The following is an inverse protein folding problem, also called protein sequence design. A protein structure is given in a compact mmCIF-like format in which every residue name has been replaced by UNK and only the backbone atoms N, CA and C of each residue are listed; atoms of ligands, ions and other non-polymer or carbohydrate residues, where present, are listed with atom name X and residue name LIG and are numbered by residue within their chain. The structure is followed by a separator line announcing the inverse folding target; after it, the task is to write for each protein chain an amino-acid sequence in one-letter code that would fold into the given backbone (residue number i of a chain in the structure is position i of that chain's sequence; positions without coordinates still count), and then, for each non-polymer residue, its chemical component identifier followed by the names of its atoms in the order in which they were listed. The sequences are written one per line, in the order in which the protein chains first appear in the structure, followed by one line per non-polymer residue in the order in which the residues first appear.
data_IF_022352191650
#
_entry.id   IF_022352191650
#
_cell.length_a   1.000
_cell.length_b   1.000
_cell.length_c   1.000
_cell.angle_alpha   90.00
_cell.angle_beta   90.00
_cell.angle_gamma   90.00
#
_symmetry.space_group_name_H-M   'P 1'
#
loop_
_entity.id
_entity.type
_entity.pdbx_description
1 polymer ?
#
# COMPACT_ATOMS: atom_id res chain seq x y z
N UNK A 1 15.01 -5.42 20.59
CA UNK A 1 14.85 -6.07 19.17
C UNK A 1 13.60 -5.45 18.54
N UNK A 2 13.17 -4.62 18.13
CA UNK A 2 12.11 -3.49 17.71
C UNK A 2 10.87 -4.23 17.17
N UNK A 3 9.34 -4.46 17.52
CA UNK A 3 8.21 -4.56 16.93
C UNK A 3 8.55 -4.87 15.24
N UNK A 4 8.62 -5.92 14.80
CA UNK A 4 9.17 -5.82 13.24
C UNK A 4 7.78 -5.75 12.49
N UNK A 5 7.73 -4.23 12.12
CA UNK A 5 6.57 -4.44 11.13
C UNK A 5 7.07 -4.38 10.04
N UNK A 6 6.16 -4.99 9.13
CA UNK A 6 6.55 -5.16 7.68
C UNK A 6 7.32 -4.07 7.01
N UNK A 7 8.20 -3.77 6.37
CA UNK A 7 8.10 -2.80 5.38
C UNK A 7 7.64 -2.85 4.07
N UNK A 8 7.77 -1.66 3.17
CA UNK A 8 7.66 -1.71 1.33
C UNK A 8 8.28 -3.05 0.72
N UNK A 9 9.89 -3.01 1.32
CA UNK A 9 10.61 -4.20 0.75
C UNK A 9 10.11 -5.42 0.82
N UNK A 10 9.08 -6.01 2.53
CA UNK A 10 8.98 -7.07 2.61
C UNK A 10 7.40 -7.45 1.87
N UNK A 11 6.86 -6.38 0.70
CA UNK A 11 5.53 -6.59 0.33
C UNK A 11 5.89 -6.65 -1.26
N UNK A 12 6.77 -5.58 -1.66
CA UNK A 12 6.96 -5.74 -3.20
C UNK A 12 6.72 -6.12 -4.09
N UNK A 13 6.88 -6.05 -5.28
CA UNK A 13 6.63 -6.60 -6.25
C UNK A 13 8.43 -6.50 -6.92
N UNK A 14 9.31 -7.29 -7.17
CA UNK A 14 10.65 -6.53 -7.32
C UNK A 14 10.62 -7.07 -9.16
N UNK A 15 10.37 -7.93 -9.54
CA UNK A 15 10.64 -8.11 -11.09
C UNK A 15 9.63 -7.51 -11.65
N UNK A 16 9.89 -6.21 -11.72
CA UNK A 16 9.03 -5.08 -12.50
C UNK A 16 8.98 -4.60 -13.96
N UNK A 17 7.65 -5.29 -14.00
CA UNK A 17 7.70 -4.84 -15.91
C UNK A 17 7.73 -2.88 -16.15
N UNK A 18 8.60 -2.68 -16.77
CA UNK A 18 8.91 -0.91 -16.80
C UNK A 18 8.46 -0.77 -18.68
N UNK A 19 8.67 0.68 -18.75
CA UNK A 19 8.94 1.28 -20.12
C UNK A 19 9.21 2.07 -20.39
N UNK A 20 10.08 2.91 -21.58
CA UNK A 20 10.85 3.92 -21.31
C UNK A 20 9.53 4.57 -21.67
N UNK A 21 9.88 6.36 -22.27
CA UNK A 21 8.85 7.42 -22.59
C UNK A 21 8.87 7.30 -23.86
N UNK A 22 9.56 6.49 -24.98
CA UNK A 22 9.50 6.47 -26.61
C UNK A 22 8.63 5.57 -26.49
N UNK A 23 8.06 4.59 -25.57
CA UNK A 23 7.01 3.52 -26.20
C UNK A 23 6.14 3.84 -26.26
N UNK A 24 5.60 3.10 -27.50
CA UNK A 24 4.02 3.20 -28.63
C UNK A 24 3.16 2.75 -28.06
N UNK A 25 2.13 3.15 -27.86
CA UNK A 25 0.64 2.82 -27.73
C UNK A 25 0.65 1.68 -27.40
N UNK A 26 0.52 0.96 -28.61
CA UNK A 26 -0.03 -0.72 -29.20
C UNK A 26 1.01 -1.13 -28.04
N UNK A 27 2.23 -0.83 -27.58
CA UNK A 27 3.17 -1.89 -27.12
C UNK A 27 3.04 -1.87 -25.52
N UNK A 28 2.44 -0.72 -24.83
CA UNK A 28 2.34 -0.27 -23.24
C UNK A 28 0.98 -1.45 -23.35
N UNK A 29 0.21 -1.54 -24.44
CA UNK A 29 -1.28 -2.58 -23.94
C UNK A 29 -0.94 -3.89 -24.11
N UNK A 30 0.24 -4.34 -24.87
CA UNK A 30 0.94 -5.46 -24.93
C UNK A 30 1.15 -5.87 -23.45
N UNK A 31 1.62 -5.23 -23.35
CA UNK A 31 2.90 -5.46 -21.72
C UNK A 31 1.67 -5.68 -20.30
N UNK A 32 0.94 -4.79 -20.58
CA UNK A 32 -0.36 -4.75 -19.89
C UNK A 32 -1.00 -6.09 -19.33
N UNK A 33 -1.57 -6.63 -20.79
CA UNK A 33 -1.84 -7.70 -21.13
C UNK A 33 -1.39 -8.91 -21.06
N UNK A 34 0.09 -9.00 -21.63
CA UNK A 34 0.92 -10.09 -21.37
C UNK A 34 1.34 -10.37 -19.57
N UNK A 35 1.61 -9.61 -19.34
CA UNK A 35 1.90 -9.44 -17.87
C UNK A 35 0.98 -9.72 -16.66
N UNK A 36 -0.22 -9.25 -17.01
CA UNK A 36 -1.82 -9.14 -16.29
C UNK A 36 -1.31 -8.30 -15.52
N UNK A 37 -1.35 -7.20 -15.85
CA UNK A 37 -0.98 -5.96 -14.77
C UNK A 37 -1.59 -4.73 -15.40
N UNK A 38 -2.26 -4.11 -14.40
CA UNK A 38 -2.96 -2.92 -14.87
C UNK A 38 -2.36 -1.11 -14.68
N UNK A 39 -1.08 -1.02 -14.50
CA UNK A 39 -0.44 -0.10 -14.88
C UNK A 39 1.43 -0.66 -14.76
N UNK A 40 1.93 0.21 -15.23
CA UNK A 40 3.94 0.02 -14.97
C UNK A 40 3.95 1.27 -14.89
N UNK A 41 5.53 1.18 -14.35
CA UNK A 41 6.24 2.59 -14.63
C UNK A 41 7.18 3.05 -15.75
N UNK A 42 6.88 4.18 -16.08
CA UNK A 42 7.70 4.10 -17.05
C UNK A 42 9.17 5.15 -16.79
N UNK A 43 9.93 4.65 -17.39
CA UNK A 43 11.83 5.36 -16.76
C UNK A 43 12.26 5.93 -17.68
N UNK A 44 13.17 6.57 -17.05
CA UNK A 44 14.21 7.23 -17.75
C UNK A 44 15.66 6.11 -17.86
N UNK A 45 16.44 6.81 -18.85
CA UNK A 45 17.99 6.07 -19.88
C UNK A 45 18.73 5.88 -17.99
N UNK A 46 18.19 6.54 -16.83
CA UNK A 46 18.74 5.91 -15.64
C UNK A 46 17.92 4.95 -14.98
N UNK A 47 16.83 4.52 -15.42
CA UNK A 47 16.09 3.51 -14.37
C UNK A 47 15.66 4.28 -13.70
N UNK A 48 14.87 5.83 -13.75
CA UNK A 48 13.81 6.49 -12.52
C UNK A 48 13.06 6.37 -13.39
N UNK A 49 12.08 6.34 -12.04
CA UNK A 49 10.86 6.06 -12.32
C UNK A 49 10.24 7.94 -12.79
N UNK A 50 10.04 8.30 -14.56
CA UNK A 50 9.52 9.65 -14.48
C UNK A 50 7.83 10.20 -14.63
N UNK A 51 7.07 8.59 -14.43
CA UNK A 51 5.65 8.72 -14.59
C UNK A 51 5.15 7.00 -14.33
N UNK A 52 4.19 6.81 -14.52
CA UNK A 52 3.06 5.76 -14.26
C UNK A 52 2.05 6.19 -15.49
N UNK A 53 1.72 4.66 -16.46
CA UNK A 53 1.07 4.24 -17.51
C UNK A 53 -0.30 3.38 -16.83
N UNK A 54 -1.54 3.31 -17.15
CA UNK A 54 -2.19 2.67 -16.57
C UNK A 54 -3.26 2.20 -17.40
N UNK A 55 -4.01 0.98 -17.26
CA UNK A 55 -5.34 0.48 -18.25
C UNK A 55 -6.41 1.81 -18.49
N UNK A 56 -6.48 2.69 -17.19
CA UNK A 56 -7.42 3.84 -17.41
C UNK A 56 -7.03 4.82 -18.44
N UNK A 57 -5.30 5.23 -18.54
CA UNK A 57 -4.61 6.01 -19.23
C UNK A 57 -4.79 5.61 -20.97
N UNK A 58 -4.79 4.26 -21.32
CA UNK A 58 -5.00 3.67 -22.65
C UNK A 58 -6.87 3.92 -22.71
N UNK A 59 -7.81 3.55 -21.71
CA UNK A 59 -8.85 3.65 -22.04
C UNK A 59 -9.85 4.94 -21.87
N UNK A 60 -8.90 5.90 -21.80
CA UNK A 60 -9.55 7.44 -21.89
C UNK A 60 -9.15 7.77 -23.72
N UNK A 61 -8.31 6.97 -24.11
CA UNK A 61 -8.00 7.09 -25.48
C UNK A 61 -9.46 6.65 -26.59
N UNK A 62 -10.19 5.52 -25.79
CA UNK A 62 -11.02 5.01 -26.07
C UNK A 62 -12.76 5.61 -26.02
N UNK A 63 -12.75 6.03 -24.91
CA UNK A 63 -13.74 6.72 -24.59
C UNK A 63 -13.87 8.18 -24.98
N UNK A 64 -12.74 9.12 -25.80
CA UNK A 64 -12.94 9.90 -26.33
C UNK A 64 -13.45 9.93 -28.00
N UNK A 65 -13.10 8.18 -28.40
CA UNK A 65 -13.86 8.03 -30.08
C UNK A 65 -15.82 8.17 -30.11
N UNK A 66 -15.80 8.99 -31.03
CA UNK A 66 -17.06 9.10 -31.56
C UNK A 66 -17.83 7.72 -31.32
N UNK A 67 -19.21 7.65 -30.63
CA UNK A 67 -20.40 6.49 -30.77
C UNK A 67 -20.74 6.48 -31.71
N UNK A 68 -19.78 4.52 -32.27
CA UNK A 68 -20.44 4.14 -33.74
C UNK A 68 -21.87 3.65 -34.25
N UNK A 69 -22.73 4.00 -32.71
CA UNK A 69 -24.49 4.16 -33.01
C UNK A 69 -24.77 5.66 -33.33
N UNK A 70 -23.28 6.40 -32.88
CA UNK A 70 -24.22 7.65 -33.16
C UNK A 70 -25.41 8.10 -31.40
N UNK A 71 -25.38 7.21 -30.80
CA UNK A 71 -26.77 7.52 -29.85
C UNK A 71 -25.96 7.87 -27.87
N UNK A 72 -24.67 7.82 -28.08
CA UNK A 72 -24.27 8.81 -26.77
C UNK A 72 -23.83 10.26 -27.34
N UNK A 73 -24.35 11.36 -26.43
CA UNK A 73 -23.41 12.39 -26.47
C UNK A 73 -22.01 12.54 -26.46
N UNK A 74 -21.71 13.26 -27.64
CA UNK A 74 -20.07 13.55 -27.34
C UNK A 74 -19.64 13.51 -25.76
N UNK A 75 -18.43 12.93 -25.44
CA UNK A 75 -17.63 12.79 -24.22
C UNK A 75 -17.51 14.50 -23.92
N UNK A 76 -17.82 14.86 -22.47
CA UNK A 76 -17.80 16.71 -22.07
C UNK A 76 -16.17 16.31 -21.75
N UNK A 77 -14.85 16.50 -22.13
CA UNK A 77 -13.62 16.12 -21.87
C UNK A 77 -12.80 17.25 -21.55
N UNK A 78 -12.39 17.40 -19.89
CA UNK A 78 -11.31 18.23 -20.24
C UNK A 78 -10.13 18.70 -20.94
N UNK A 79 -10.01 19.38 -20.92
CA UNK A 79 -8.67 20.02 -21.70
C UNK A 79 -7.33 19.35 -21.80
N UNK A 80 -7.03 18.79 -20.31
CA UNK A 80 -6.07 18.00 -19.82
C UNK A 80 -5.58 16.18 -20.35
N UNK A 81 -7.20 16.26 -20.23
CA UNK A 81 -7.88 14.77 -20.89
C UNK A 81 -7.26 14.91 -22.19
N UNK A 82 -7.92 15.58 -22.96
CA UNK A 82 -7.89 15.65 -24.35
C UNK A 82 -6.74 15.48 -25.08
N UNK A 83 -5.73 16.60 -24.28
CA UNK A 83 -4.09 16.07 -24.53
C UNK A 83 -3.57 14.44 -24.85
N UNK A 84 -3.72 14.02 -23.22
CA UNK A 84 -3.79 12.05 -22.99
C UNK A 84 -4.58 11.55 -24.13
N UNK A 85 -5.48 11.96 -24.27
CA UNK A 85 -6.03 11.35 -25.42
C UNK A 85 -5.39 10.59 -26.75
N UNK A 86 -4.99 11.91 -27.58
CA UNK A 86 -4.06 12.02 -28.47
C UNK A 86 -3.02 11.32 -28.40
N UNK A 87 -2.35 11.11 -27.33
CA UNK A 87 -0.98 10.25 -27.12
C UNK A 87 -0.80 8.98 -27.57
N UNK A 88 0.18 8.93 -28.32
CA UNK A 88 0.65 7.82 -28.88
C UNK A 88 1.55 7.13 -28.22
N UNK A 89 2.75 7.67 -27.10
CA UNK A 89 3.90 7.10 -26.80
C UNK A 89 3.36 7.28 -24.97
N UNK A 90 3.94 6.88 -24.44
CA UNK A 90 4.27 6.18 -23.05
C UNK A 90 4.45 8.13 -22.20
N UNK A 91 4.86 8.75 -22.87
CA UNK A 91 5.48 10.04 -22.15
C UNK A 91 3.82 11.21 -21.99
N UNK A 92 3.40 10.82 -23.49
CA UNK A 92 2.02 11.68 -23.38
C UNK A 92 0.68 10.87 -22.40
N UNK A 93 1.13 10.17 -22.54
CA UNK A 93 -0.13 9.04 -21.94
C UNK A 93 0.06 8.88 -20.20
N UNK A 94 1.46 9.06 -19.58
CA UNK A 94 1.82 8.84 -18.42
C UNK A 94 1.03 9.59 -17.40
N UNK A 95 0.73 9.10 -16.32
CA UNK A 95 1.17 10.48 -15.13
C UNK A 95 2.09 10.53 -14.46
N UNK A 96 2.56 11.96 -14.39
CA UNK A 96 4.02 12.23 -14.04
C UNK A 96 3.80 13.82 -13.14
N UNK A 97 5.02 14.09 -12.15
CA UNK A 97 5.88 13.46 -12.02
C UNK A 97 4.94 11.93 -11.40
N UNK A 98 6.46 10.95 -11.42
CA UNK A 98 5.65 9.23 -10.65
C UNK A 98 5.77 9.96 -9.40
N UNK A 99 4.87 9.02 -8.00
CA UNK A 99 4.52 9.34 -7.21
C UNK A 99 5.79 8.03 -6.47
N UNK A 100 6.30 8.08 -6.06
CA UNK A 100 7.07 6.84 -5.67
C UNK A 100 7.46 6.59 -3.96
N UNK A 101 7.61 5.48 -3.53
CA UNK A 101 8.03 5.32 -2.61
C UNK A 101 9.87 4.55 -2.38
N UNK A 102 9.91 4.24 -0.78
CA UNK A 102 10.96 3.62 -0.78
C UNK A 102 11.07 1.75 0.13
N UNK A 103 11.77 0.78 -0.25
CA UNK A 103 12.25 0.04 0.40
C UNK A 103 11.92 -0.45 1.92
N UNK A 104 12.33 0.88 2.93
CA UNK A 104 12.23 1.21 4.49
C UNK A 104 11.24 1.69 4.61
N UNK A 105 10.00 2.01 3.88
CA UNK A 105 8.91 2.71 4.14
C UNK A 105 7.88 1.62 5.01
N UNK A 106 7.31 2.30 5.94
CA UNK A 106 6.02 1.27 6.91
C UNK A 106 5.04 0.87 5.60
N UNK A 107 4.46 0.54 6.07
CA UNK A 107 2.83 -0.13 5.02
C UNK A 107 1.74 1.17 5.69
N UNK A 108 2.23 2.39 6.66
CA UNK A 108 1.46 3.18 6.82
C UNK A 108 1.72 4.77 6.22
N UNK A 109 2.89 4.90 6.05
CA UNK A 109 3.52 5.56 5.41
C UNK A 109 3.11 5.10 3.72
N UNK A 110 3.63 4.25 2.97
CA UNK A 110 3.21 3.68 1.31
C UNK A 110 1.69 4.42 1.60
N UNK A 111 0.77 3.42 2.82
CA UNK A 111 -0.79 3.93 2.47
C UNK A 111 -1.37 5.22 2.19
N UNK A 112 -0.42 6.10 3.44
CA UNK A 112 -0.36 7.40 3.43
C UNK A 112 -0.44 8.30 1.92
N UNK A 113 0.29 7.71 1.28
CA UNK A 113 1.17 8.42 0.04
C UNK A 113 0.05 8.30 -1.09
N UNK A 114 -0.41 7.04 -1.05
CA UNK A 114 -1.40 6.46 -2.02
C UNK A 114 -2.44 7.29 -1.95
N UNK A 115 -3.09 7.26 -0.40
CA UNK A 115 -4.51 8.15 -0.25
C UNK A 115 -4.45 9.76 -0.63
N UNK A 116 -3.25 10.36 -0.85
CA UNK A 116 -2.79 11.54 -0.30
C UNK A 116 -2.76 12.09 -1.81
N UNK A 117 -2.53 11.37 -2.79
CA UNK A 117 -2.28 11.16 -4.65
C UNK A 117 -2.83 10.86 -5.19
N UNK A 118 -4.26 10.18 -4.39
CA UNK A 118 -5.01 9.07 -5.24
C UNK A 118 -4.55 8.18 -6.28
N UNK A 119 -3.35 7.41 -5.96
CA UNK A 119 -2.60 6.12 -6.68
C UNK A 119 -3.02 5.07 -6.28
N UNK A 120 -2.64 4.08 -6.97
CA UNK A 120 -3.33 2.83 -6.70
C UNK A 120 -1.76 1.89 -6.27
N UNK A 121 -0.74 2.30 -6.94
CA UNK A 121 0.46 1.94 -7.01
C UNK A 121 1.92 2.78 -6.72
N UNK A 122 3.11 2.64 -5.88
CA UNK A 122 4.35 3.67 -6.39
C UNK A 122 5.27 2.27 -6.84
N UNK A 123 5.72 2.81 -7.65
CA UNK A 123 7.39 2.82 -8.28
C UNK A 123 8.11 2.44 -6.98
N UNK A 124 8.77 1.46 -6.27
CA UNK A 124 9.70 2.09 -5.40
C UNK A 124 10.87 2.25 -5.81
N UNK A 125 12.03 3.48 -5.10
CA UNK A 125 12.59 3.60 -5.58
C UNK A 125 14.42 3.04 -4.45
N UNK A 126 15.01 3.51 -4.75
CA UNK A 126 16.28 3.17 -4.07
C UNK A 126 17.19 4.49 -3.78
N UNK A 127 18.28 4.74 -2.56
CA UNK A 127 18.62 5.97 -2.71
C UNK A 127 19.24 6.87 -3.71
N UNK A 128 19.57 6.11 -4.92
CA UNK A 128 20.15 6.54 -6.15
C UNK A 128 18.78 7.05 -6.88
N UNK A 129 17.55 6.53 -6.76
CA UNK A 129 16.29 6.84 -7.45
C UNK A 129 15.69 5.95 -8.24
N UNK A 130 16.60 4.79 -8.41
CA UNK A 130 16.87 3.87 -9.42
C UNK A 130 15.16 3.37 -9.17
N UNK A 131 14.47 2.53 -10.17
CA UNK A 131 12.95 1.69 -9.43
C UNK A 131 13.95 -0.21 -9.47
N UNK A 132 13.73 -0.41 -8.05
CA UNK A 132 13.85 -1.72 -7.04
C UNK A 132 12.48 -2.20 -7.08
N UNK A 133 11.66 -2.10 -7.32
CA UNK A 133 10.21 -2.38 -6.90
C UNK A 133 9.15 -1.64 -7.76
N UNK A 134 7.75 -1.78 -7.36
CA UNK A 134 6.67 -1.80 -7.62
C UNK A 134 5.88 -2.44 -6.20
N UNK A 135 4.96 -1.10 -5.97
CA UNK A 135 4.30 -1.62 -4.26
C UNK A 135 2.46 -1.26 -4.66
N UNK A 136 1.27 -2.10 -4.59
CA UNK A 136 -0.09 -1.70 -4.87
C UNK A 136 -0.76 -1.65 -3.48
N UNK A 137 -1.62 -1.13 -3.60
CA UNK A 137 -3.15 -1.25 -2.38
C UNK A 137 -3.44 -2.32 -2.40
N UNK A 138 -3.20 -3.38 -3.33
CA UNK A 138 -3.84 -5.17 -2.76
C UNK A 138 -2.35 -5.34 -2.41
N UNK A 139 -1.34 -4.98 -2.14
CA UNK A 139 -0.29 -5.57 -1.60
C UNK A 139 0.38 -5.23 -0.39
N UNK A 140 -0.65 -3.65 0.08
CA UNK A 140 -0.65 -3.28 1.55
C UNK A 140 -1.91 -4.15 1.67
N UNK A 141 -2.99 -4.38 1.54
CA UNK A 141 -3.75 -5.11 1.72
C UNK A 141 -3.85 -6.69 2.99
N UNK A 142 -2.46 -7.33 1.75
CA UNK A 142 -2.20 -8.49 2.23
C UNK A 142 -1.24 -8.13 3.99
N UNK A 143 -1.95 -7.60 4.55
CA UNK A 143 -1.42 -7.33 6.04
C UNK A 143 -2.12 -8.08 7.03
N UNK A 144 -3.66 -7.54 6.26
CA UNK A 144 -5.02 -7.87 6.77
C UNK A 144 -5.16 -9.85 6.70
N UNK A 145 -4.11 -10.42 5.93
CA UNK A 145 -5.04 -11.51 5.44
C UNK A 145 -4.09 -11.97 6.57
N UNK A 146 -3.46 -11.86 7.76
CA UNK A 146 -2.59 -12.68 8.66
C UNK A 146 -3.06 -13.39 9.68
N UNK A 147 -3.36 -14.30 9.99
CA UNK A 147 -3.73 -15.57 11.07
C UNK A 147 -3.72 -14.36 12.12
N UNK A 148 -4.94 -14.97 13.07
CA UNK A 148 -5.00 -14.77 14.12
C UNK A 148 -4.32 -15.15 14.76
N UNK A 149 -4.16 -16.14 15.14
CA UNK A 149 -3.03 -16.97 15.79
C UNK A 149 -1.69 -16.05 16.12
N UNK A 150 -1.30 -15.91 14.89
CA UNK A 150 -0.02 -15.14 14.09
C UNK A 150 -0.26 -13.78 15.39
N UNK A 151 -1.08 -12.87 15.04
CA UNK A 151 -1.37 -11.82 15.68
C UNK A 151 -1.29 -11.66 17.22
N UNK A 152 -1.96 -12.69 17.41
CA UNK A 152 -1.69 -12.89 19.06
C UNK A 152 -0.57 -13.47 19.46
N UNK A 153 0.00 -14.48 19.29
CA UNK A 153 1.45 -14.73 19.47
C UNK A 153 2.19 -13.77 19.27
N UNK A 154 2.29 -12.87 18.17
CA UNK A 154 3.14 -11.34 18.39
C UNK A 154 2.67 -10.39 19.52
N UNK A 155 1.55 -10.30 19.76
CA UNK A 155 1.08 -9.44 20.86
C UNK A 155 1.54 -9.92 22.18
N UNK A 156 1.46 -10.94 22.28
CA UNK A 156 1.71 -11.93 24.01
C UNK A 156 3.31 -11.59 24.00
N UNK A 157 4.19 -11.96 22.91
CA UNK A 157 5.68 -12.34 23.17
C UNK A 157 6.06 -10.86 22.83
N UNK A 158 6.22 -10.35 21.95
CA UNK A 158 6.52 -9.00 21.28
C UNK A 158 5.75 -7.85 21.93
N UNK A 159 4.70 -7.32 21.78
CA UNK A 159 4.62 -5.96 22.56
C UNK A 159 4.13 -6.07 24.18
N UNK A 160 3.42 -7.73 24.74
CA UNK A 160 3.33 -7.71 26.27
C UNK A 160 4.79 -8.06 27.33
N UNK A 161 5.23 -9.06 26.33
CA UNK A 161 6.21 -9.77 27.52
C UNK A 161 7.39 -8.85 27.05
N UNK A 162 8.11 -8.64 25.61
CA UNK A 162 9.07 -8.50 25.29
C UNK A 162 9.69 -6.67 25.69
N UNK A 163 8.31 -6.00 24.82
CA UNK A 163 8.18 -4.38 24.70
C UNK A 163 8.19 -3.59 26.23
N UNK A 164 7.04 -4.50 26.68
CA UNK A 164 6.35 -3.60 28.00
C UNK A 164 6.99 -4.62 29.14
N UNK A 165 7.82 -4.97 29.30
CA UNK A 165 7.74 -6.24 30.15
C UNK A 165 6.91 -6.92 31.46
N UNK A 166 5.44 -7.17 30.87
CA UNK A 166 4.25 -7.66 31.87
C UNK A 166 4.27 -8.86 31.82
N UNK A 167 4.54 -9.18 33.32
CA UNK A 167 4.10 -10.42 34.14
C UNK A 167 3.28 -11.72 32.69
N UNK A 168 4.10 -12.39 32.85
CA UNK A 168 3.20 -13.71 32.28
C UNK A 168 1.60 -14.04 32.38
N UNK A 169 0.79 -13.86 31.10
CA UNK A 169 -0.69 -14.24 31.75
C UNK A 169 -1.09 -12.72 32.85
N UNK A 170 -0.74 -12.00 32.74
CA UNK A 170 -1.37 -10.67 33.33
C UNK A 170 -2.69 -9.85 32.53
N UNK A 171 -2.24 -10.46 31.07
CA UNK A 171 -2.93 -9.67 30.30
C UNK A 171 -3.43 -11.48 29.27
N UNK A 172 -4.95 -11.09 29.17
CA UNK A 172 -4.94 -12.60 28.02
C UNK A 172 -5.52 -11.36 26.93
N UNK A 173 -5.18 -11.89 25.69
CA UNK A 173 -5.00 -11.85 24.27
C UNK A 173 -5.98 -12.65 23.54
N UNK A 174 -6.83 -12.06 22.98
CA UNK A 174 -8.26 -12.44 22.11
C UNK A 174 -7.95 -12.27 20.60
N UNK A 175 -8.10 -12.91 19.74
CA UNK A 175 -8.06 -12.08 18.63
C UNK A 175 -9.13 -13.10 17.51
N UNK A 176 -9.94 -12.74 16.90
CA UNK A 176 -11.30 -12.39 15.88
C UNK A 176 -11.31 -11.65 14.38
N UNK A 177 -10.87 -12.23 13.85
CA UNK A 177 -10.93 -11.36 12.19
C UNK A 177 -10.30 -9.99 12.36
N UNK A 178 -8.98 -9.95 13.15
CA UNK A 178 -8.29 -9.16 13.58
C UNK A 178 -8.73 -7.77 14.61
N UNK A 179 -9.95 -8.90 15.11
CA UNK A 179 -10.13 -8.03 16.13
C UNK A 179 -9.36 -8.11 17.65
N UNK A 180 -8.89 -6.92 17.75
CA UNK A 180 -8.31 -7.84 19.64
C UNK A 180 -8.87 -7.22 20.63
N UNK A 181 -9.24 -8.29 21.65
CA UNK A 181 -9.92 -8.15 22.67
C UNK A 181 -8.70 -8.23 24.23
N UNK A 182 -8.20 -7.26 24.89
CA UNK A 182 -7.28 -7.25 25.70
C UNK A 182 -8.14 -7.60 27.57
N UNK A 183 -7.69 -8.56 28.08
CA UNK A 183 -8.83 -8.75 29.35
C UNK A 183 -7.21 -8.94 30.57
N UNK A 184 -7.15 -7.93 31.40
CA UNK A 184 -6.78 -8.73 32.66
C UNK A 184 -6.15 -7.05 33.36
N UNK A 185 -4.99 -7.62 34.23
CA UNK A 185 -4.47 -5.93 34.88
C UNK A 185 -3.07 -6.07 34.39
N UNK A 186 -2.90 -4.75 35.01
CA UNK A 186 -1.47 -3.82 34.59
C UNK A 186 -1.42 -3.08 35.83
N UNK A 187 0.05 -3.01 36.05
CA UNK A 187 0.37 -2.55 37.09
C UNK A 187 0.14 -0.70 37.67
N UNK A 188 0.29 -0.62 36.15
CA UNK A 188 -0.31 0.83 36.10
C UNK A 188 -1.19 1.62 35.85
N UNK A 189 -2.17 2.09 35.41
CA UNK A 189 -3.42 2.27 34.84
C UNK A 189 -2.88 3.34 33.56
N UNK A 190 -1.41 3.67 33.65
CA UNK A 190 -1.00 4.98 32.45
C UNK A 190 -0.47 4.01 31.39
N UNK A 191 -0.62 2.83 31.66
CA UNK A 191 0.13 1.52 30.63
C UNK A 191 -1.02 0.90 29.75
N UNK A 192 -2.30 1.33 30.26
CA UNK A 192 -3.34 0.95 29.06
C UNK A 192 -3.42 1.66 27.68
N UNK A 193 -3.22 2.80 27.91
CA UNK A 193 -2.83 3.48 26.81
C UNK A 193 -2.35 3.17 25.80
N UNK A 194 -1.19 2.91 26.27
CA UNK A 194 0.54 2.30 26.07
C UNK A 194 0.53 0.85 25.01
N UNK A 195 -0.51 -0.42 25.71
CA UNK A 195 -1.04 -1.31 25.62
C UNK A 195 -1.51 -1.10 24.56
N UNK A 196 -2.26 -0.67 24.30
CA UNK A 196 -3.97 -0.24 23.48
C UNK A 196 -2.93 0.55 21.98
N UNK A 197 -2.10 1.47 22.23
CA UNK A 197 -1.53 1.99 21.03
C UNK A 197 -0.65 0.83 20.32
N UNK A 198 0.51 0.31 21.27
CA UNK A 198 1.20 -0.61 20.45
C UNK A 198 0.64 -2.10 20.02
N UNK A 199 -0.50 -2.79 20.47
CA UNK A 199 -1.31 -3.71 19.69
C UNK A 199 -1.82 -3.22 18.71
N UNK A 200 -2.76 -1.83 17.94
CA UNK A 200 -3.05 -0.97 17.29
C UNK A 200 -2.08 -1.16 16.29
N UNK A 201 -0.62 -1.07 16.49
CA UNK A 201 0.66 -0.91 15.71
C UNK A 201 0.93 -2.18 14.77
N UNK A 202 0.87 -3.81 15.55
CA UNK A 202 0.81 -5.00 14.93
C UNK A 202 0.09 -5.13 14.09
N UNK A 203 0.80 -5.63 12.56
CA UNK A 203 0.63 -5.90 11.31
C UNK A 203 -0.87 -6.81 11.25
N UNK A 204 -1.73 -6.81 10.40
CA UNK A 204 -3.02 -6.96 10.54
C UNK A 204 -4.40 -6.83 11.37
N UNK A 205 -3.99 -6.08 12.72
CA UNK A 205 -4.97 -5.45 13.17
C UNK A 205 -5.55 -4.80 12.71
N UNK A 206 -7.00 -5.02 13.18
CA UNK A 206 -8.21 -3.86 12.90
C UNK A 206 -8.71 -3.30 13.93
N UNK A 207 -8.83 -3.70 14.75
CA UNK A 207 -9.47 -2.90 16.14
C UNK A 207 -8.89 -3.84 17.23
N UNK A 208 -8.72 -2.68 18.34
CA UNK A 208 -8.35 -2.85 19.70
C UNK A 208 -9.26 -2.68 20.73
N UNK A 209 -10.34 -4.03 21.46
CA UNK A 209 -10.70 -3.35 22.87
C UNK A 209 -10.16 -3.42 23.90
N UNK A 210 -10.08 -3.01 25.02
CA UNK A 210 -9.42 -3.21 26.30
C UNK A 210 -9.96 -3.30 27.53
N UNK A 211 -10.26 -4.49 28.18
CA UNK A 211 -11.06 -4.56 29.74
C UNK A 211 -9.87 -4.76 30.44
N UNK A 212 -8.93 -3.81 30.62
CA UNK A 212 -8.19 -3.90 31.31
C UNK A 212 -8.02 -3.14 32.82
N UNK A 213 -7.68 -3.62 33.28
CA UNK A 213 -7.88 -2.88 34.88
C UNK A 213 -6.66 -2.31 35.67
N UNK A 214 -6.72 -1.26 36.65
CA UNK A 214 -5.09 -1.37 37.52
C UNK A 214 -5.10 -2.42 38.26
N UNK A 215 -4.25 -3.17 38.67
CA UNK A 215 -4.02 -4.35 39.64
C UNK A 215 -4.07 -3.43 41.22
N UNK A 216 -5.00 -3.43 41.87
CA UNK A 216 -5.40 -3.05 43.41
C UNK A 216 -4.19 -3.33 44.01
N UNK A 217 -3.15 -2.32 44.55
CA UNK A 217 -2.45 -2.49 45.78
C UNK A 217 -3.50 -3.07 47.07
N UNK A 218 -2.62 -3.99 47.31
CA UNK A 218 -3.49 -4.47 48.71
C UNK A 218 -2.55 -4.18 50.22
#
# INVERSE_FOLDING_TARGET
MTMQHRCVSDLMTRDVVRTGRDTPFKEIAKLLMEYDITALPVVDDADRPVGVVSEADLLRKEAQQPDPAGLLPAAHTPHADRAKAEAITAEGLMTSPAVVSHPEWSVVEAAREMESHHVKRLPVVDDSGRLVGVISRADLLRVFLRRDSAIREEIQGDVLTRTLGLAPYSVTVHVVDGRVTLKGTVEQANLIPVVERLCRGVDGVVDVRSDLEQKSSA
#
